data_IF_138736191105
#
_entry.id   IF_138736191105
#
_cell.length_a   1.000
_cell.length_b   1.000
_cell.length_c   1.000
_cell.angle_alpha   90.00
_cell.angle_beta   90.00
_cell.angle_gamma   90.00
#
_symmetry.space_group_name_H-M   'P 1'
#
loop_
_entity.id
_entity.type
_entity.pdbx_description
1 polymer ?
#
# COMPACT_ATOMS: atom_id res chain seq x y z
N UNK A 1 -1.55 -26.49 20.96
CA UNK A 1 -1.99 -24.73 20.36
C UNK A 1 -0.62 -24.16 21.50
N UNK A 2 0.04 -23.45 20.61
CA UNK A 2 1.30 -22.81 21.42
C UNK A 2 0.80 -20.97 21.28
N UNK A 3 1.40 -20.75 22.40
CA UNK A 3 1.13 -19.15 22.88
C UNK A 3 3.27 -18.35 22.62
N UNK A 4 3.18 -17.62 22.07
CA UNK A 4 4.31 -16.75 21.99
C UNK A 4 3.71 -15.09 21.86
N UNK A 5 4.82 -15.06 23.07
CA UNK A 5 5.07 -13.54 23.64
C UNK A 5 6.20 -13.16 22.33
N UNK A 6 6.20 -12.05 21.57
CA UNK A 6 7.12 -10.92 20.88
C UNK A 6 7.14 -9.72 20.98
N UNK A 7 8.12 -9.50 22.10
CA UNK A 7 8.27 -7.62 22.00
C UNK A 7 9.13 -7.01 20.98
N UNK A 8 7.77 -6.35 21.14
CA UNK A 8 8.60 -5.09 19.53
C UNK A 8 8.86 -3.66 20.21
N UNK A 9 9.98 -3.19 20.01
CA UNK A 9 10.60 -2.34 20.10
C UNK A 9 10.22 -1.36 19.38
N UNK A 10 9.07 -0.29 19.69
CA UNK A 10 8.49 1.21 19.00
C UNK A 10 9.98 2.20 19.05
N UNK A 11 10.12 3.05 18.38
CA UNK A 11 11.17 4.28 18.26
C UNK A 11 10.56 5.52 19.86
N UNK A 12 9.41 5.58 19.48
CA UNK A 12 8.32 6.41 20.56
C UNK A 12 7.66 5.59 21.57
N UNK A 13 7.83 4.61 21.99
CA UNK A 13 6.61 4.20 23.12
C UNK A 13 7.03 2.85 24.09
N UNK A 14 6.85 2.60 24.77
CA UNK A 14 6.66 1.53 25.66
C UNK A 14 6.69 0.24 24.69
N UNK A 15 7.51 -0.68 24.72
CA UNK A 15 7.34 -1.75 23.95
C UNK A 15 6.59 -2.51 24.25
N UNK A 16 5.66 -2.72 22.45
CA UNK A 16 4.18 -3.34 22.58
C UNK A 16 4.58 -5.25 22.32
N UNK A 17 4.09 -5.24 23.59
CA UNK A 17 3.61 -7.09 23.72
C UNK A 17 2.66 -7.40 22.25
N UNK A 18 3.49 -8.13 21.08
CA UNK A 18 2.31 -9.00 20.63
C UNK A 18 1.90 -10.37 20.88
N UNK A 19 1.05 -11.07 21.12
CA UNK A 19 0.95 -12.35 21.01
C UNK A 19 0.65 -13.30 20.21
N UNK A 20 1.56 -13.98 19.67
CA UNK A 20 0.69 -15.01 18.50
C UNK A 20 0.30 -16.82 19.08
N UNK A 21 -0.63 -16.38 18.36
CA UNK A 21 -1.17 -18.25 19.18
C UNK A 21 -1.45 -18.89 17.84
N UNK A 22 -0.36 -20.08 17.41
CA UNK A 22 -0.54 -21.36 16.82
C UNK A 22 -0.60 -22.37 16.79
N UNK A 23 -1.07 -23.06 15.75
CA UNK A 23 -1.18 -24.41 15.70
C UNK A 23 -0.33 -25.35 15.24
N UNK A 24 1.17 -24.61 14.76
CA UNK A 24 2.45 -25.54 14.36
C UNK A 24 2.63 -25.62 15.41
N UNK A 25 3.37 -26.84 15.55
CA UNK A 25 4.57 -27.09 16.63
C UNK A 25 5.90 -27.32 16.54
N UNK A 26 6.32 -26.71 15.70
CA UNK A 26 7.46 -26.40 15.38
C UNK A 26 8.21 -25.71 16.74
N UNK A 27 8.98 -25.71 17.53
CA UNK A 27 9.92 -24.19 17.91
C UNK A 27 9.96 -23.11 17.18
N UNK A 28 9.24 -21.64 17.48
CA UNK A 28 9.46 -20.64 17.10
C UNK A 28 10.56 -20.25 17.88
N UNK A 29 11.50 -19.34 16.55
CA UNK A 29 12.42 -18.60 16.86
C UNK A 29 11.61 -16.64 16.94
N UNK A 30 12.38 -16.03 17.60
CA UNK A 30 11.99 -14.57 17.32
C UNK A 30 11.69 -14.05 15.78
N UNK A 31 12.49 -14.57 15.07
CA UNK A 31 13.13 -14.74 13.71
C UNK A 31 11.74 -14.67 13.04
N UNK A 32 11.38 -16.38 12.97
CA UNK A 32 10.06 -16.62 12.32
C UNK A 32 8.74 -15.75 12.85
N UNK A 33 8.55 -16.07 13.96
CA UNK A 33 7.68 -15.27 14.34
C UNK A 33 7.30 -13.49 13.92
N UNK A 34 8.58 -12.63 13.95
CA UNK A 34 8.87 -11.41 13.12
C UNK A 34 8.07 -11.54 11.65
N UNK A 35 8.46 -12.16 11.06
CA UNK A 35 8.70 -12.73 9.69
C UNK A 35 6.72 -12.95 8.98
N UNK A 36 6.50 -13.91 10.23
CA UNK A 36 4.72 -14.25 10.23
C UNK A 36 3.95 -12.98 10.40
N UNK A 37 4.70 -11.95 10.80
CA UNK A 37 4.33 -10.82 11.39
C UNK A 37 4.11 -9.67 10.51
N UNK A 38 5.28 -9.61 9.74
CA UNK A 38 5.76 -8.46 8.52
C UNK A 38 4.87 -9.06 7.56
N UNK A 39 4.36 -10.33 7.20
CA UNK A 39 3.44 -11.05 6.43
C UNK A 39 1.97 -10.43 6.67
N UNK A 40 1.90 -10.54 7.89
CA UNK A 40 0.49 -9.81 8.20
C UNK A 40 0.29 -8.15 7.42
N UNK A 41 1.45 -7.75 7.89
CA UNK A 41 1.35 -5.97 7.64
C UNK A 41 0.99 -5.75 6.13
N UNK A 42 2.00 -6.70 5.34
CA UNK A 42 1.87 -6.73 3.73
C UNK A 42 0.24 -6.58 3.55
N UNK A 43 -0.70 -7.41 4.21
CA UNK A 43 -1.81 -7.25 3.94
C UNK A 43 -2.72 -6.21 4.19
N UNK A 44 -1.98 -5.48 5.38
CA UNK A 44 -2.54 -3.91 5.60
C UNK A 44 -2.19 -3.11 4.58
N UNK A 45 -1.01 -3.20 4.26
CA UNK A 45 -0.16 -1.97 3.21
C UNK A 45 -1.02 -2.56 1.81
N UNK A 46 -1.31 -3.68 1.43
CA UNK A 46 -2.15 -3.96 0.02
C UNK A 46 -3.92 -3.21 0.24
N UNK A 47 -4.10 -3.30 1.05
CA UNK A 47 -5.67 -2.93 1.47
C UNK A 47 -5.73 -1.04 1.40
N UNK A 48 -4.71 -0.79 1.93
CA UNK A 48 -4.05 0.74 1.89
C UNK A 48 -4.03 1.32 0.46
N UNK A 49 -3.23 0.84 -0.10
CA UNK A 49 -2.77 1.22 -1.19
C UNK A 49 -3.85 0.73 -2.42
N UNK A 50 -4.49 -0.06 -2.37
CA UNK A 50 -5.40 -0.03 -3.50
C UNK A 50 -6.44 1.01 -3.02
N UNK A 51 -6.74 1.09 -2.08
CA UNK A 51 -8.34 2.41 -1.59
C UNK A 51 -7.39 3.60 -1.82
N UNK A 52 -5.86 4.24 -1.81
CA UNK A 52 -6.03 5.28 -1.88
C UNK A 52 -4.93 5.45 -3.69
N UNK A 53 -5.16 4.54 -3.91
CA UNK A 53 -4.31 4.76 -5.32
C UNK A 53 -4.83 3.75 -7.10
N UNK A 54 -6.19 3.11 -6.69
CA UNK A 54 -6.51 2.76 -7.91
C UNK A 54 -8.23 3.44 -7.02
N UNK A 55 -8.74 3.83 -6.17
CA UNK A 55 -10.30 4.21 -6.39
C UNK A 55 -10.77 3.33 -6.41
N UNK A 56 -10.79 1.57 -5.38
CA UNK A 56 -11.32 1.01 -5.59
C UNK A 56 -12.62 1.02 -4.66
N UNK A 57 -13.27 1.79 -4.15
CA UNK A 57 -14.10 2.35 -3.19
C UNK A 57 -15.17 3.46 -4.09
N UNK A 58 -14.28 4.00 -5.35
CA UNK A 58 -15.19 4.97 -5.96
C UNK A 58 -15.85 4.96 -6.72
N UNK A 59 -16.31 3.34 -6.62
CA UNK A 59 -17.45 3.22 -7.80
C UNK A 59 -18.84 3.47 -7.77
N UNK A 60 -19.85 4.49 -8.62
CA UNK A 60 -20.71 4.63 -8.05
C UNK A 60 -21.97 4.23 -8.77
N UNK A 61 -21.70 2.75 -9.39
CA UNK A 61 -22.60 2.01 -9.66
C UNK A 61 -23.96 1.39 -9.26
N UNK A 62 -25.09 1.17 -9.53
CA UNK A 62 -26.05 0.19 -8.56
C UNK A 62 -25.60 -1.22 -9.64
N UNK A 63 -25.22 -1.56 -10.21
CA UNK A 63 -25.07 -2.70 -10.48
C UNK A 63 -24.20 -3.62 -9.93
N UNK A 64 -24.56 -4.97 -9.46
CA UNK A 64 -23.47 -5.85 -8.84
C UNK A 64 -22.48 -6.13 -9.46
N UNK A 65 -22.88 -6.79 -11.18
CA UNK A 65 -22.06 -7.42 -11.92
C UNK A 65 -20.59 -6.11 -12.18
N UNK A 66 -21.05 -4.82 -12.58
CA UNK A 66 -20.20 -3.71 -12.70
C UNK A 66 -19.27 -3.39 -11.25
N UNK A 67 -19.78 -3.35 -10.05
CA UNK A 67 -19.11 -3.60 -8.81
C UNK A 67 -18.19 -4.06 -8.89
N UNK A 68 -18.41 -5.58 -8.65
CA UNK A 68 -17.29 -7.01 -8.71
C UNK A 68 -16.41 -6.61 -10.15
N UNK A 69 -16.36 -6.08 -11.45
CA UNK A 69 -15.57 -5.60 -12.23
C UNK A 69 -14.68 -4.48 -12.15
N UNK A 70 -15.20 -3.59 -11.44
CA UNK A 70 -14.56 -2.19 -10.80
C UNK A 70 -13.43 -2.26 -9.61
N UNK A 71 -13.81 -3.48 -8.69
CA UNK A 71 -12.90 -3.96 -8.06
C UNK A 71 -11.78 -4.79 -8.18
N UNK A 72 -12.07 -5.72 -9.46
CA UNK A 72 -11.26 -6.31 -9.92
C UNK A 72 -9.88 -5.79 -10.96
N UNK A 73 -11.03 -5.01 -11.45
CA UNK A 73 -9.75 -3.64 -12.24
C UNK A 73 -9.53 -2.53 -11.65
N UNK A 74 -9.26 -2.72 -10.57
CA UNK A 74 -8.39 -1.72 -9.72
C UNK A 74 -7.53 -2.75 -8.93
N UNK A 75 -8.24 -4.04 -8.75
CA UNK A 75 -6.90 -4.83 -8.45
C UNK A 75 -5.22 -5.41 -9.26
N UNK A 76 -6.30 -5.68 -10.07
CA UNK A 76 -5.62 -5.45 -11.11
C UNK A 76 -4.16 -4.43 -11.54
N UNK A 77 -4.92 -3.05 -11.53
CA UNK A 77 -4.49 -1.94 -11.66
C UNK A 77 -2.96 -1.88 -10.55
N UNK A 78 -3.47 -1.97 -9.01
CA UNK A 78 -2.58 -2.31 -8.23
C UNK A 78 -1.31 -3.17 -8.45
N UNK A 79 -1.45 -3.94 -8.93
CA UNK A 79 -0.66 -5.45 -8.89
C UNK A 79 0.01 -4.94 -10.24
N UNK A 80 0.03 -4.25 -11.10
CA UNK A 80 0.55 -3.75 -11.99
C UNK A 80 1.80 -2.88 -11.40
N UNK A 81 0.88 -1.48 -10.81
CA UNK A 81 1.51 -0.34 -10.30
C UNK A 81 2.93 -1.06 -9.13
N UNK A 82 2.08 -2.13 -8.42
CA UNK A 82 3.31 -2.53 -7.46
C UNK A 82 4.27 -3.14 -7.98
N UNK A 83 4.47 -4.15 -9.07
CA UNK A 83 5.84 -4.46 -9.81
C UNK A 83 6.61 -3.73 -10.31
N UNK A 84 5.96 -2.00 -11.13
CA UNK A 84 6.78 -0.88 -11.53
C UNK A 84 7.40 -0.44 -10.26
N UNK A 85 6.77 -0.57 -8.92
CA UNK A 85 7.70 0.20 -7.99
C UNK A 85 8.33 -0.19 -7.70
N UNK A 86 8.13 -1.68 -7.59
CA UNK A 86 9.62 -2.67 -6.91
C UNK A 86 10.84 -2.37 -8.03
N UNK A 87 10.58 -2.69 -9.45
CA UNK A 87 11.10 -2.32 -10.74
C UNK A 87 11.99 -1.06 -10.12
N UNK A 88 11.31 -0.35 -9.98
CA UNK A 88 12.05 1.34 -9.85
C UNK A 88 12.44 1.48 -8.68
N UNK A 89 12.38 0.62 -7.52
CA UNK A 89 12.94 0.98 -5.85
C UNK A 89 12.39 1.75 -6.06
N UNK A 90 11.40 2.53 -5.77
CA UNK A 90 10.11 3.36 -5.39
C UNK A 90 8.97 2.90 -4.95
N UNK A 91 7.96 3.68 -4.28
CA UNK A 91 6.37 3.07 -3.70
C UNK A 91 5.74 3.34 -4.78
N UNK A 92 4.72 2.70 -4.36
CA UNK A 92 3.79 2.82 -5.56
C UNK A 92 3.04 4.52 -5.65
N UNK A 93 2.50 5.30 -3.94
CA UNK A 93 2.84 6.95 -4.38
C UNK A 93 3.38 7.38 -5.39
N UNK A 94 4.62 7.38 -5.28
CA UNK A 94 5.83 8.55 -6.15
C UNK A 94 5.43 8.26 -7.06
N UNK A 95 5.95 6.75 -7.92
CA UNK A 95 5.62 5.98 -8.97
C UNK A 95 4.32 6.76 -9.65
N UNK A 96 3.28 6.86 -9.19
CA UNK A 96 2.26 7.09 -9.56
C UNK A 96 1.67 9.20 -9.39
N UNK A 97 2.66 9.53 -8.80
CA UNK A 97 2.23 11.09 -8.33
C UNK A 97 3.40 11.95 -9.39
N UNK A 98 4.77 10.95 -9.22
CA UNK A 98 5.62 11.49 -9.86
C UNK A 98 5.48 11.82 -11.84
N UNK A 99 4.56 10.66 -11.90
CA UNK A 99 4.35 10.84 -13.64
C UNK A 99 4.34 12.25 -14.26
N UNK A 100 4.16 13.54 -13.32
CA UNK A 100 3.43 14.57 -13.86
C UNK A 100 4.88 15.54 -14.05
N UNK A 101 5.32 15.07 -12.29
CA UNK A 101 5.94 16.05 -11.74
C UNK A 101 7.29 17.26 -12.59
N UNK A 102 7.64 16.75 -13.63
CA UNK A 102 8.54 16.82 -15.00
C UNK A 102 8.03 18.49 -15.22
N UNK A 103 6.82 17.58 -15.78
CA UNK A 103 5.68 18.72 -16.53
C UNK A 103 5.70 19.69 -15.65
N UNK A 104 5.14 19.79 -14.34
CA UNK A 104 4.04 20.44 -13.75
C UNK A 104 5.51 21.46 -13.33
N UNK A 105 6.84 20.91 -13.38
CA UNK A 105 7.93 21.67 -13.20
C UNK A 105 8.10 22.58 -14.12
N UNK A 106 8.67 22.37 -15.30
CA UNK A 106 8.15 23.17 -16.13
C UNK A 106 7.22 24.16 -16.79
N UNK A 107 5.83 23.47 -16.19
CA UNK A 107 4.87 24.51 -16.65
C UNK A 107 4.90 25.60 -15.33
N UNK A 108 5.20 25.46 -14.58
CA UNK A 108 5.33 26.55 -13.23
C UNK A 108 6.46 26.96 -13.84
N UNK A 109 7.61 27.04 -14.64
CA UNK A 109 8.94 27.64 -14.79
C UNK A 109 8.58 28.90 -16.21
N UNK A 110 8.02 28.16 -16.73
CA UNK A 110 7.68 29.16 -18.16
C UNK A 110 6.42 28.17 -18.50
N UNK A 111 4.95 28.95 -18.32
CA UNK A 111 3.63 28.38 -18.35
C UNK A 111 3.57 28.71 -19.69
N UNK A 112 3.47 27.39 -20.38
CA UNK A 112 2.94 27.15 -21.95
C UNK A 112 1.07 28.55 -21.88
N UNK A 113 0.48 28.28 -20.65
CA UNK A 113 -0.83 29.42 -20.99
C UNK A 113 -0.22 30.46 -20.02
N UNK A 114 -0.08 31.79 -20.74
CA UNK A 114 -0.23 32.57 -19.81
C UNK A 114 -1.46 33.28 -19.75
N UNK A 115 -1.64 33.73 -18.53
CA UNK A 115 -2.66 33.99 -17.62
C UNK A 115 -2.67 35.46 -18.05
N UNK A 116 -3.62 36.42 -18.48
CA UNK A 116 -3.69 37.74 -18.82
C UNK A 116 -4.35 38.11 -17.31
N UNK A 117 -4.30 39.10 -16.85
CA UNK A 117 -5.13 40.21 -16.03
C UNK A 117 -6.27 40.48 -17.11
N UNK A 118 -7.60 40.59 -16.87
CA UNK A 118 -8.62 41.03 -17.23
C UNK A 118 -8.71 42.55 -17.29
#
# INVERSE_FOLDING_TARGET
>A
MTLFRLLRSTPCSEPVGDFLVTNDRTPLSVQVVQEVVDLRWTVEEFHRETKQETGIEACQCRIARIQRNHIACAILAWNRLHTLAEHAQTTIYHLKHALLDDYMNNELRNPTLKMVLA
#
